data_IF_726580150206
#
_entry.id   IF_726580150206
#
_cell.length_a   1.000
_cell.length_b   1.000
_cell.length_c   1.000
_cell.angle_alpha   90.00
_cell.angle_beta   90.00
_cell.angle_gamma   90.00
#
_symmetry.space_group_name_H-M   'P 1'
#
loop_
_entity.id
_entity.type
_entity.pdbx_description
1 polymer ?
#
# COMPACT_ATOMS: atom_id res chain seq x y z
N UNK A 1 79.65 -28.62 -9.30
CA UNK A 1 80.11 -27.02 -9.35
C UNK A 1 79.51 -25.85 -10.17
N UNK A 2 78.44 -25.71 -9.61
CA UNK A 2 78.49 -23.66 -10.06
C UNK A 2 77.23 -23.40 -9.29
N UNK A 3 77.70 -22.65 -8.39
CA UNK A 3 77.47 -21.42 -7.48
C UNK A 3 76.51 -21.34 -6.77
N UNK A 4 76.75 -21.05 -4.91
CA UNK A 4 75.96 -20.78 -4.05
C UNK A 4 75.92 -19.23 -4.28
N UNK A 5 74.80 -18.31 -3.82
CA UNK A 5 74.96 -17.48 -3.08
C UNK A 5 73.65 -17.11 -1.87
N UNK A 6 74.61 -16.80 -0.90
CA UNK A 6 74.09 -16.39 0.42
C UNK A 6 73.91 -14.82 0.49
N UNK A 7 72.40 -14.25 1.05
CA UNK A 7 72.87 -13.03 1.47
C UNK A 7 71.74 -13.11 2.94
N UNK A 8 72.65 -12.64 4.14
CA UNK A 8 72.02 -12.53 5.33
C UNK A 8 70.97 -10.72 5.42
N UNK A 9 70.17 -11.36 5.81
CA UNK A 9 69.32 -10.49 7.22
C UNK A 9 68.54 -8.98 7.42
N UNK A 10 68.29 -8.69 7.31
CA UNK A 10 67.85 -7.56 7.94
C UNK A 10 66.43 -7.75 8.71
N UNK A 11 65.55 -7.65 9.94
CA UNK A 11 65.74 -7.29 11.14
C UNK A 11 64.30 -6.46 11.55
N UNK A 12 63.64 -7.08 12.37
CA UNK A 12 62.34 -6.76 13.19
C UNK A 12 61.46 -5.67 12.55
N UNK A 13 60.36 -5.77 12.66
CA UNK A 13 59.03 -5.48 13.84
C UNK A 13 57.95 -5.88 13.33
N UNK A 14 57.21 -6.36 14.96
CA UNK A 14 55.69 -6.85 15.03
C UNK A 14 55.52 -5.88 15.55
N UNK A 15 54.55 -5.20 14.63
CA UNK A 15 53.28 -3.89 15.58
C UNK A 15 52.22 -5.07 15.06
N UNK A 16 51.60 -5.20 16.32
CA UNK A 16 49.74 -5.73 16.59
C UNK A 16 49.24 -4.80 16.23
N UNK A 17 48.79 -4.71 15.11
CA UNK A 17 47.11 -4.17 15.08
C UNK A 17 46.01 -4.58 14.92
N UNK A 18 46.09 -5.05 16.72
CA UNK A 18 43.97 -4.88 17.17
C UNK A 18 43.26 -3.48 16.18
N UNK A 19 42.53 -3.66 15.44
CA UNK A 19 41.72 -2.86 14.67
C UNK A 19 40.41 -4.01 15.24
N UNK A 20 39.97 -3.77 16.22
CA UNK A 20 38.55 -3.84 17.14
C UNK A 20 37.60 -3.09 16.29
N UNK A 21 37.30 -3.46 14.71
CA UNK A 21 36.06 -2.71 14.58
C UNK A 21 34.85 -3.49 14.59
N UNK A 22 33.95 -3.18 15.72
CA UNK A 22 32.81 -3.01 15.82
C UNK A 22 32.05 -2.21 14.93
N UNK A 23 32.27 -2.16 13.84
CA UNK A 23 30.85 -1.47 13.03
C UNK A 23 29.42 -1.85 13.12
N UNK A 24 28.78 -1.18 14.05
CA UNK A 24 27.32 -1.12 14.04
C UNK A 24 26.78 -0.98 12.62
N UNK A 25 27.18 -1.77 11.71
CA UNK A 25 26.60 -1.39 10.20
C UNK A 25 25.27 -0.59 10.12
N UNK A 26 25.10 0.32 10.53
CA UNK A 26 23.98 1.34 10.29
C UNK A 26 23.09 0.92 9.14
N UNK A 27 21.66 0.32 10.24
CA UNK A 27 20.79 -0.33 9.09
C UNK A 27 20.65 0.74 7.91
N UNK A 28 20.99 0.25 6.49
CA UNK A 28 20.18 1.01 5.66
C UNK A 28 18.68 0.90 5.66
N UNK A 29 18.17 2.39 5.17
CA UNK A 29 16.73 2.34 4.77
C UNK A 29 16.73 3.10 3.76
N UNK A 30 15.84 3.17 2.78
CA UNK A 30 14.68 3.63 1.86
C UNK A 30 13.45 4.40 1.83
N UNK A 31 12.81 5.07 1.05
CA UNK A 31 11.61 5.17 0.46
C UNK A 31 10.81 4.18 0.10
N UNK A 32 9.64 3.38 1.31
CA UNK A 32 8.78 2.62 0.19
C UNK A 32 7.96 2.73 -0.43
N UNK A 33 7.39 2.73 -1.98
CA UNK A 33 6.26 3.41 -2.40
C UNK A 33 5.73 2.37 -2.55
N UNK A 34 4.41 2.14 -2.72
CA UNK A 34 3.31 1.45 -2.96
C UNK A 34 2.47 2.32 -3.50
N UNK A 35 2.07 1.94 -5.15
CA UNK A 35 1.46 2.75 -6.09
C UNK A 35 -0.01 1.69 -6.47
N UNK A 36 -1.14 2.69 -6.41
CA UNK A 36 -2.56 2.01 -6.70
C UNK A 36 -2.68 2.69 -8.69
N UNK A 37 -2.75 1.34 -8.79
CA UNK A 37 -3.17 1.32 -10.25
C UNK A 37 -4.35 0.41 -10.68
N UNK A 38 -5.19 1.21 -11.34
CA UNK A 38 -6.50 0.51 -11.71
C UNK A 38 -6.56 0.34 -12.83
N UNK A 39 -6.58 -1.40 -13.19
CA UNK A 39 -7.08 -1.30 -14.46
C UNK A 39 -8.45 -2.58 -15.15
N UNK A 40 -8.49 -2.56 -16.21
CA UNK A 40 -9.38 -3.63 -17.09
C UNK A 40 -8.88 -4.61 -17.86
N UNK A 41 -8.71 -5.24 -17.61
CA UNK A 41 -7.93 -6.45 -18.47
C UNK A 41 -7.10 -6.33 -19.33
N UNK A 42 -5.88 -5.44 -18.68
CA UNK A 42 -5.05 -4.75 -18.48
C UNK A 42 -5.09 -3.70 -19.62
N UNK A 43 -5.88 -2.88 -19.82
CA UNK A 43 -5.94 -1.31 -20.03
C UNK A 43 -5.98 -0.61 -18.62
N UNK A 44 -5.73 0.55 -18.99
CA UNK A 44 -5.73 1.95 -17.79
C UNK A 44 -7.37 1.93 -17.66
N UNK A 45 -7.88 1.75 -16.41
CA UNK A 45 -9.42 2.00 -16.19
C UNK A 45 -9.41 3.67 -16.56
N UNK A 46 -10.82 3.34 -16.85
CA UNK A 46 -11.51 4.86 -17.92
C UNK A 46 -12.69 5.58 -16.74
N UNK A 47 -12.90 6.82 -16.00
CA UNK A 47 -14.00 7.01 -15.75
C UNK A 47 -15.22 8.07 -17.23
N UNK A 48 -16.14 7.81 -16.72
CA UNK A 48 -17.54 8.32 -17.15
C UNK A 48 -17.32 7.82 -19.20
N UNK A 49 -17.37 6.87 -19.21
CA UNK A 49 -17.39 6.51 -20.39
C UNK A 49 -17.81 4.75 -20.52
N UNK A 50 -18.76 4.86 -21.39
CA UNK A 50 -19.89 2.97 -21.49
C UNK A 50 -18.97 2.12 -22.22
N UNK A 51 -17.57 2.07 -21.59
CA UNK A 51 -16.63 1.19 -22.41
C UNK A 51 -16.72 -0.06 -21.52
N UNK A 52 -17.73 -0.75 -20.30
CA UNK A 52 -17.70 -1.87 -19.41
C UNK A 52 -19.13 -2.17 -19.52
N UNK A 53 -19.28 -4.25 -19.56
CA UNK A 53 -19.98 -5.00 -19.81
C UNK A 53 -20.60 -5.55 -18.63
N UNK A 54 -21.58 -5.41 -17.70
CA UNK A 54 -22.03 -6.06 -17.01
C UNK A 54 -22.19 -7.70 -17.19
N UNK A 55 -22.07 -8.47 -16.12
CA UNK A 55 -22.76 -9.99 -16.38
C UNK A 55 -23.73 -10.03 -17.10
N UNK A 56 -24.55 -8.90 -16.70
CA UNK A 56 -26.21 -9.35 -17.06
C UNK A 56 -26.09 -8.75 -18.73
N UNK A 57 -25.14 -8.49 -19.12
CA UNK A 57 -24.68 -7.59 -20.72
C UNK A 57 -25.20 -6.06 -20.91
N UNK A 58 -25.92 -5.64 -19.95
CA UNK A 58 -25.30 -4.26 -19.89
C UNK A 58 -24.62 -3.05 -20.31
N UNK A 59 -24.21 -2.56 -21.07
CA UNK A 59 -22.69 -1.83 -21.06
C UNK A 59 -23.04 -0.68 -19.54
N UNK A 60 -22.03 -0.65 -18.98
CA UNK A 60 -22.23 0.64 -18.09
C UNK A 60 -20.68 1.46 -18.32
N UNK A 61 -20.62 2.70 -17.34
CA UNK A 61 -19.94 3.24 -16.73
C UNK A 61 -19.61 3.33 -15.62
N UNK A 62 -18.19 3.97 -15.34
CA UNK A 62 -18.10 4.33 -13.89
C UNK A 62 -17.65 5.68 -13.70
N UNK A 63 -18.16 6.64 -12.85
CA UNK A 63 -18.50 8.10 -12.87
C UNK A 63 -17.67 7.54 -11.44
N UNK A 64 -17.57 7.27 -10.15
CA UNK A 64 -16.82 7.30 -9.07
C UNK A 64 -15.76 6.11 -8.40
N UNK A 65 -14.58 5.83 -7.90
CA UNK A 65 -13.85 4.92 -7.61
C UNK A 65 -12.75 5.35 -6.59
N UNK A 66 -13.51 5.37 -4.94
CA UNK A 66 -12.79 5.40 -4.20
C UNK A 66 -12.37 4.92 -3.19
N UNK A 67 -11.83 4.60 -2.50
CA UNK A 67 -11.28 3.54 -1.24
C UNK A 67 -10.25 3.71 -0.71
N UNK A 68 -10.46 3.39 0.82
CA UNK A 68 -9.22 3.09 1.46
C UNK A 68 -8.86 1.32 1.89
N UNK A 69 -7.78 1.70 1.99
CA UNK A 69 -6.47 0.35 2.14
C UNK A 69 -5.88 0.42 3.25
N UNK A 70 -5.55 -0.48 4.32
CA UNK A 70 -5.42 -0.64 5.23
C UNK A 70 -4.34 -1.49 5.80
N UNK A 71 -3.85 -2.44 7.64
CA UNK A 71 -3.11 -3.10 7.20
C UNK A 71 -2.59 -4.14 6.90
N UNK A 72 -0.79 -2.96 6.16
CA UNK A 72 -0.34 -3.62 5.09
C UNK A 72 1.03 -4.63 5.94
N UNK A 73 1.14 -5.83 5.16
CA UNK A 73 2.73 -6.21 5.63
C UNK A 73 3.35 -6.66 4.54
N UNK A 74 4.75 -6.39 4.57
CA UNK A 74 5.36 -6.57 3.35
C UNK A 74 6.45 -8.28 3.98
N UNK A 75 6.72 -8.95 3.10
CA UNK A 75 7.32 -10.06 3.62
C UNK A 75 8.45 -10.11 2.42
N UNK A 76 9.31 -10.78 3.72
CA UNK A 76 10.97 -10.44 3.46
C UNK A 76 11.01 -11.93 2.54
N UNK A 77 12.25 -12.30 1.68
CA UNK A 77 12.45 -13.33 1.35
C UNK A 77 13.02 -14.60 2.10
N UNK A 78 13.42 -14.36 3.44
CA UNK A 78 13.19 -15.25 4.58
C UNK A 78 11.92 -15.70 5.14
N UNK A 79 10.37 -14.90 4.51
CA UNK A 79 9.12 -15.38 5.35
C UNK A 79 8.92 -14.24 6.76
N UNK A 80 9.47 -13.31 7.29
CA UNK A 80 9.29 -12.79 7.88
C UNK A 80 8.36 -11.53 7.40
N UNK A 81 7.16 -10.87 8.50
CA UNK A 81 6.41 -9.85 7.79
C UNK A 81 7.22 -8.75 9.07
N UNK A 82 6.85 -7.47 8.18
CA UNK A 82 6.90 -5.89 8.10
C UNK A 82 5.61 -5.54 8.36
N UNK A 83 4.91 -5.36 9.05
CA UNK A 83 3.68 -4.83 9.86
C UNK A 83 3.91 -3.16 9.72
N UNK A 84 2.90 -2.71 9.23
CA UNK A 84 2.76 -1.36 8.66
C UNK A 84 1.55 -0.95 9.16
N UNK A 85 1.05 -0.44 10.30
CA UNK A 85 -0.31 0.00 10.99
C UNK A 85 -0.44 1.44 10.34
N UNK A 86 -1.13 1.56 9.17
CA UNK A 86 -0.99 2.85 8.40
C UNK A 86 -2.50 2.32 7.88
N UNK A 87 -3.39 3.64 7.07
CA UNK A 87 -4.26 3.39 5.75
C UNK A 87 -3.77 4.10 4.95
N UNK A 88 -4.42 4.22 3.77
CA UNK A 88 -4.09 4.85 2.23
C UNK A 88 -5.20 5.02 1.63
N UNK A 89 -5.56 6.56 1.05
CA UNK A 89 -6.86 6.89 0.86
C UNK A 89 -6.68 7.08 -0.73
N UNK A 90 -7.62 6.21 -2.19
CA UNK A 90 -7.54 6.60 -2.94
C UNK A 90 -8.73 7.31 -3.73
N UNK A 91 -8.26 8.08 -4.30
CA UNK A 91 -9.46 9.15 -5.21
C UNK A 91 -8.88 8.89 -6.60
N UNK A 92 -9.83 7.62 -7.23
CA UNK A 92 -9.53 7.47 -8.34
C UNK A 92 -9.50 8.11 -9.43
N UNK A 93 -10.77 8.71 -9.49
CA UNK A 93 -11.94 9.47 -10.48
C UNK A 93 -11.68 10.70 -10.44
N UNK A 94 -10.93 11.27 -9.95
CA UNK A 94 -10.55 13.24 -9.72
C UNK A 94 -8.54 13.20 -10.44
N UNK A 95 -8.24 11.87 -10.29
CA UNK A 95 -6.87 11.81 -10.60
C UNK A 95 -5.92 12.47 -9.86
N UNK A 96 -6.18 12.39 -8.60
CA UNK A 96 -5.01 13.29 -7.33
C UNK A 96 -4.34 12.24 -7.56
N UNK A 97 -3.55 12.85 -8.02
CA UNK A 97 -1.24 12.42 -7.90
C UNK A 97 -1.24 11.97 -6.24
N UNK A 98 -1.45 12.55 -5.14
CA UNK A 98 -1.01 12.69 -4.05
C UNK A 98 -1.56 11.59 -3.27
N UNK A 99 -2.94 11.16 -3.86
CA UNK A 99 -3.81 9.90 -3.58
C UNK A 99 -3.30 8.45 -4.44
N UNK A 100 -2.32 8.33 -5.10
CA UNK A 100 -1.61 7.49 -6.01
C UNK A 100 -1.10 6.48 -5.46
N UNK A 101 -0.26 7.15 -4.77
CA UNK A 101 1.00 6.13 -3.74
C UNK A 101 1.05 6.49 -2.32
N UNK A 102 1.11 5.60 -1.24
CA UNK A 102 1.65 5.24 -0.25
C UNK A 102 3.45 5.68 -0.37
N UNK A 103 3.61 6.36 1.01
CA UNK A 103 4.99 6.60 0.89
C UNK A 103 5.36 6.37 2.31
N UNK A 104 6.10 5.16 2.72
CA UNK A 104 6.93 4.85 4.16
C UNK A 104 8.38 5.38 3.81
N UNK A 105 8.62 6.28 4.69
CA UNK A 105 10.34 6.55 4.66
C UNK A 105 11.03 5.81 5.68
N UNK A 106 12.55 5.73 5.77
CA UNK A 106 13.14 4.91 6.32
C UNK A 106 12.45 3.49 6.64
N UNK A 107 12.31 3.29 5.37
CA UNK A 107 11.49 1.46 5.38
C UNK A 107 13.45 0.99 5.34
N UNK A 108 13.29 -0.51 5.62
CA UNK A 108 14.69 -1.00 5.90
C UNK A 108 15.02 -1.45 4.18
N UNK A 109 16.09 -0.96 3.90
CA UNK A 109 16.62 -1.54 2.49
C UNK A 109 16.55 -3.38 2.35
N UNK A 110 16.40 -4.12 1.22
CA UNK A 110 16.33 -5.71 1.46
C UNK A 110 15.45 -5.92 0.17
N UNK A 111 15.69 -7.28 -0.21
CA UNK A 111 14.72 -8.27 -0.85
C UNK A 111 13.02 -8.50 -0.62
N UNK A 112 12.55 -8.42 -1.35
CA UNK A 112 10.77 -8.64 -0.53
C UNK A 112 10.40 -9.36 -1.46
N UNK A 113 9.14 -10.29 -1.12
CA UNK A 113 8.96 -11.65 -2.16
C UNK A 113 7.23 -11.15 -2.07
N UNK A 114 6.66 -10.01 -1.42
CA UNK A 114 5.39 -9.76 -1.59
C UNK A 114 4.80 -9.01 -0.67
N UNK A 115 3.26 -8.89 -0.38
CA UNK A 115 2.99 -7.37 0.04
C UNK A 115 1.03 -8.45 0.26
N UNK A 116 0.89 -8.13 1.99
CA UNK A 116 -0.60 -8.32 1.55
C UNK A 116 -1.27 -7.07 2.28
N UNK A 117 -2.69 -6.92 2.56
CA UNK A 117 -3.06 -5.37 2.75
C UNK A 117 -4.35 -5.82 2.89
N UNK A 118 -5.46 -5.00 4.03
CA UNK A 118 -6.77 -4.88 3.94
C UNK A 118 -7.24 -3.91 2.63
N UNK A 119 -8.38 -4.36 1.66
CA UNK A 119 -9.31 -3.49 1.01
C UNK A 119 -10.00 -3.00 2.49
N UNK A 120 -10.41 -1.25 2.73
CA UNK A 120 -11.12 -1.44 3.43
C UNK A 120 -10.26 -0.68 4.57
N UNK A 121 -11.00 -0.40 5.68
CA UNK A 121 -10.36 0.33 6.96
C UNK A 121 -10.72 -0.79 7.67
N UNK A 122 -9.56 -1.30 8.83
CA UNK A 122 -9.68 -2.04 9.95
C UNK A 122 -10.37 -1.35 11.31
N UNK A 123 -10.69 -2.11 12.40
CA UNK A 123 -11.69 -1.15 13.07
C UNK A 123 -10.71 -0.01 14.03
N UNK A 124 -9.70 -0.48 14.14
CA UNK A 124 -8.59 0.67 14.89
C UNK A 124 -8.78 2.52 13.86
N UNK A 125 -8.73 2.00 12.31
CA UNK A 125 -8.94 3.09 11.78
C UNK A 125 -10.45 3.36 11.15
N UNK A 126 -11.33 2.35 11.74
CA UNK A 126 -12.63 2.90 11.93
C UNK A 126 -13.79 3.25 12.51
N UNK A 127 -12.77 3.22 13.86
CA UNK A 127 -13.66 3.58 14.75
C UNK A 127 -13.97 4.88 15.18
N UNK A 128 -15.34 5.02 16.10
CA UNK A 128 -15.51 6.39 16.43
C UNK A 128 -14.68 6.64 17.45
N UNK A 129 -14.38 8.14 18.32
CA UNK A 129 -13.83 8.01 18.90
C UNK A 129 -15.36 8.63 19.94
N UNK A 130 -15.48 8.11 20.81
CA UNK A 130 -16.67 7.39 21.90
C UNK A 130 -16.79 9.13 22.77
N UNK A 131 -18.11 9.44 22.54
CA UNK A 131 -18.20 11.08 23.01
C UNK A 131 -17.66 12.12 22.92
N UNK A 132 -17.29 12.04 21.29
CA UNK A 132 -17.39 13.28 20.54
C UNK A 132 -17.75 13.13 19.03
N UNK A 133 -17.43 14.29 17.89
CA UNK A 133 -17.63 13.98 16.62
C UNK A 133 -16.35 13.80 15.89
N UNK A 134 -15.44 13.74 16.77
CA UNK A 134 -13.96 13.00 15.96
C UNK A 134 -14.15 11.71 15.64
N UNK A 135 -13.29 11.17 14.66
CA UNK A 135 -12.94 10.03 13.97
C UNK A 135 -11.15 9.78 14.53
N UNK A 136 -11.46 7.89 13.91
CA UNK A 136 -9.64 7.65 14.38
C UNK A 136 -9.47 7.91 12.84
N UNK A 137 -9.86 8.20 12.02
CA UNK A 137 -9.46 9.20 11.03
C UNK A 137 -8.77 10.43 11.08
N UNK A 138 -8.06 11.57 10.37
CA UNK A 138 -8.06 12.58 10.90
C UNK A 138 -9.06 13.51 9.76
N UNK A 139 -9.57 14.49 10.43
CA UNK A 139 -10.75 14.98 9.64
C UNK A 139 -10.54 15.75 8.98
N UNK A 140 -9.03 16.01 8.69
CA UNK A 140 -8.30 16.87 8.15
C UNK A 140 -7.83 17.00 6.77
N UNK A 141 -8.76 16.10 6.42
CA UNK A 141 -8.93 16.20 4.68
C UNK A 141 -10.59 16.08 4.05
N UNK A 142 -11.17 17.14 3.85
CA UNK A 142 -12.42 17.05 2.73
C UNK A 142 -13.00 15.66 2.01
N UNK A 143 -11.53 15.12 1.39
CA UNK A 143 -12.00 13.89 0.97
C UNK A 143 -12.29 12.79 1.57
N UNK A 144 -12.12 12.35 2.87
CA UNK A 144 -12.65 11.45 3.63
C UNK A 144 -13.94 11.44 3.84
N UNK A 145 -14.08 13.29 4.48
CA UNK A 145 -15.31 13.38 4.87
C UNK A 145 -16.56 13.29 3.52
N UNK A 146 -16.09 13.31 2.60
CA UNK A 146 -16.93 12.30 1.34
C UNK A 146 -17.41 11.02 1.61
N UNK A 147 -16.19 9.95 2.05
CA UNK A 147 -16.17 9.08 2.21
C UNK A 147 -17.09 8.34 3.76
N UNK A 148 -17.36 9.30 4.60
CA UNK A 148 -18.72 9.43 5.94
C UNK A 148 -20.19 8.78 5.19
N UNK A 149 -20.31 7.92 6.60
CA UNK A 149 -21.28 7.35 6.55
C UNK A 149 -22.98 7.93 6.68
N UNK A 150 -23.88 8.97 6.00
CA UNK A 150 -24.47 10.14 6.58
C UNK A 150 -25.70 9.56 7.54
N UNK A 151 -25.71 8.23 8.08
CA UNK A 151 -26.51 7.41 8.86
C UNK A 151 -26.52 6.59 9.88
N UNK A 152 -25.44 6.66 10.49
CA UNK A 152 -24.71 6.09 11.48
C UNK A 152 -24.15 7.14 12.58
N UNK A 153 -24.83 6.61 13.44
CA UNK A 153 -24.40 7.63 15.07
C UNK A 153 -22.98 7.75 15.28
N UNK A 154 -21.88 6.60 15.10
CA UNK A 154 -21.51 5.70 15.32
C UNK A 154 -19.93 6.13 14.39
N UNK A 155 -19.93 7.19 13.27
CA UNK A 155 -18.83 7.74 13.11
C UNK A 155 -18.11 6.70 12.04
N UNK A 156 -18.69 6.21 11.19
CA UNK A 156 -17.88 5.37 10.44
C UNK A 156 -18.16 4.88 9.18
N UNK A 157 -16.83 4.89 8.26
CA UNK A 157 -16.46 5.45 6.58
C UNK A 157 -17.05 4.56 5.58
N UNK A 158 -17.76 4.63 4.46
CA UNK A 158 -17.15 3.86 3.24
C UNK A 158 -16.31 3.04 3.32
N UNK A 159 -15.57 1.81 3.32
CA UNK A 159 -14.62 1.65 2.50
C UNK A 159 -14.27 1.53 0.85
N UNK A 160 -15.56 1.44 0.36
CA UNK A 160 -15.10 2.18 -1.09
C UNK A 160 -16.19 2.40 -1.78
N UNK A 161 -16.29 3.54 -2.72
CA UNK A 161 -17.32 3.98 -3.50
C UNK A 161 -17.13 3.60 -4.79
N UNK A 162 -18.25 2.60 -5.00
CA UNK A 162 -18.00 2.46 -6.76
C UNK A 162 -19.70 3.04 -7.67
N UNK A 163 -19.08 3.91 -8.16
CA UNK A 163 -20.74 4.51 -8.51
C UNK A 163 -21.00 4.95 -10.32
N UNK A 164 -21.82 4.94 -10.83
CA UNK A 164 -21.93 4.82 -12.19
C UNK A 164 -23.44 4.66 -13.10
N UNK A 165 -23.38 4.39 -13.91
CA UNK A 165 -24.44 4.15 -14.81
C UNK A 165 -24.47 3.21 -15.83
N UNK A 166 -25.89 2.76 -16.47
CA UNK A 166 -25.87 1.43 -17.09
C UNK A 166 -26.56 1.52 -18.12
N UNK A 167 -26.95 1.78 -18.97
CA UNK A 167 -28.29 1.30 -20.29
C UNK A 167 -28.57 -0.15 -20.09
N UNK A 168 -29.77 -0.13 -19.83
CA UNK A 168 -30.71 -1.09 -20.18
C UNK A 168 -32.41 -0.94 -21.12
N UNK A 169 -31.63 -1.49 -22.24
CA UNK A 169 -33.30 -1.29 -22.58
C UNK A 169 -33.71 0.12 -23.54
N UNK A 170 -32.84 0.65 -23.45
CA UNK A 170 -32.66 2.12 -24.12
C UNK A 170 -32.27 3.17 -22.91
N UNK A 171 -32.57 3.09 -21.75
CA UNK A 171 -32.79 3.91 -20.58
C UNK A 171 -31.93 3.85 -20.08
N UNK A 172 -31.27 5.20 -19.30
CA UNK A 172 -29.79 4.68 -18.51
C UNK A 172 -30.34 5.18 -16.95
N UNK A 173 -29.48 4.04 -16.06
CA UNK A 173 -29.92 3.84 -15.44
C UNK A 173 -29.01 4.13 -14.01
N UNK A 174 -28.65 4.58 -12.69
CA UNK A 174 -27.64 4.60 -12.18
C UNK A 174 -27.68 3.61 -11.09
N UNK A 175 -26.53 3.34 -10.69
CA UNK A 175 -25.96 2.46 -9.63
C UNK A 175 -25.09 2.90 -8.71
N UNK A 176 -24.98 2.65 -7.16
CA UNK A 176 -24.11 2.86 -6.10
C UNK A 176 -23.81 1.39 -5.59
N UNK A 177 -22.72 1.50 -5.41
CA UNK A 177 -22.38 0.11 -5.15
C UNK A 177 -21.10 0.75 -3.51
N UNK A 178 -21.63 -0.12 -2.72
CA UNK A 178 -20.45 0.91 -1.72
C UNK A 178 -20.57 -0.46 -0.53
N UNK A 179 -19.23 -0.52 -0.19
CA UNK A 179 -18.69 -1.26 0.92
C UNK A 179 -17.97 -0.06 2.45
N UNK A 180 -18.02 -1.23 3.23
CA UNK A 180 -17.59 -0.57 5.03
C UNK A 180 -18.66 -1.47 5.95
N UNK A 181 -18.65 -1.02 6.83
CA UNK A 181 -18.87 -1.71 8.10
C UNK A 181 -20.63 -2.22 7.86
N UNK A 182 -21.13 -3.16 8.65
CA UNK A 182 -22.72 -3.10 8.69
C UNK A 182 -22.66 -4.45 9.99
N UNK A 183 -23.69 -3.52 10.64
CA UNK A 183 -24.06 -4.36 12.25
C UNK A 183 -23.05 -4.64 12.61
N UNK A 184 -22.17 -4.02 13.03
CA UNK A 184 -20.70 -3.99 14.14
C UNK A 184 -19.43 -5.01 13.22
N UNK A 185 -20.02 -5.72 11.57
CA UNK A 185 -19.13 -6.21 10.96
C UNK A 185 -18.34 -5.51 10.13
N UNK A 186 -17.19 -5.43 10.66
CA UNK A 186 -16.30 -5.05 8.76
C UNK A 186 -15.91 -5.51 8.25
N UNK A 187 -16.53 -5.14 6.77
CA UNK A 187 -17.05 -6.13 5.67
C UNK A 187 -15.47 -5.80 4.48
N UNK A 188 -14.34 -5.76 5.01
CA UNK A 188 -13.20 -5.07 4.50
C UNK A 188 -12.80 -6.67 3.67
N UNK A 189 -11.98 -6.63 2.77
CA UNK A 189 -11.64 -7.38 1.92
C UNK A 189 -10.26 -7.70 2.61
N UNK A 190 -9.41 -8.70 3.10
CA UNK A 190 -8.08 -9.28 3.56
C UNK A 190 -7.73 -9.74 1.69
N UNK A 191 -6.37 -9.25 1.27
CA UNK A 191 -5.30 -10.13 0.39
C UNK A 191 -4.48 -9.78 0.82
N UNK A 192 -4.59 -11.40 0.53
CA UNK A 192 -3.26 -12.25 1.32
C UNK A 192 -1.96 -12.48 0.06
N UNK A 193 -0.98 -12.34 0.45
CA UNK A 193 0.46 -12.45 0.05
C UNK A 193 0.64 -12.36 -1.31
N UNK A 194 0.27 -11.05 -1.79
CA UNK A 194 0.42 -10.72 -3.71
C UNK A 194 1.88 -10.89 -3.62
N UNK A 195 2.38 -12.24 -4.19
CA UNK A 195 3.49 -11.98 -4.49
C UNK A 195 4.41 -10.98 -5.79
N UNK A 196 5.65 -10.36 -5.27
CA UNK A 196 6.73 -9.43 -6.15
C UNK A 196 7.32 -10.56 -7.37
N UNK A 197 7.13 -9.52 -8.52
CA UNK A 197 7.69 -10.33 -9.73
C UNK A 197 8.84 -9.57 -9.66
N UNK A 198 10.51 -10.19 -8.86
CA UNK A 198 11.56 -10.56 -7.98
C UNK A 198 11.42 -8.69 -8.27
N UNK A 199 11.31 -8.19 -6.87
CA UNK A 199 11.47 -6.64 -6.42
C UNK A 199 12.74 -6.70 -6.01
N UNK A 200 13.64 -5.88 -5.80
CA UNK A 200 14.83 -5.29 -5.13
C UNK A 200 14.44 -3.71 -4.85
N UNK A 201 14.47 -3.55 -3.49
CA UNK A 201 14.71 -2.04 -3.08
C UNK A 201 16.09 -1.29 -3.20
N UNK A 202 16.39 -0.76 -4.22
CA UNK A 202 17.37 -0.40 -3.92
C UNK A 202 18.01 0.70 -2.96
N UNK A 203 18.86 0.98 -2.45
CA UNK A 203 19.50 2.66 -2.12
C UNK A 203 19.18 3.31 -3.07
N UNK A 204 18.85 4.73 -2.25
CA UNK A 204 18.51 5.91 -3.28
C UNK A 204 19.36 6.89 -3.53
#
# INVERSE_FOLDING_TARGET
MKRLNILLIFGLIVIGISISSCNKTKKQTAVLKILFEQEVKDKPFEFNKFLYKAKAGYPYEIMTLRYFTSDFDIYTADNHKIHLDTFHYREADKAHEYTKALLIDNFPAGTYEGLSFIHGLNEKWNKPIKGTEAHSLPNTVDEYLDMYWPWQDDGQYHYMKYEGAYVKDGDTLSFKLHTGPTDGNQNYIKIEKIPFDKSTVNEG
#
